data_IF_929796165347
#
_entry.id   IF_929796165347
#
_cell.length_a   1.000
_cell.length_b   1.000
_cell.length_c   1.000
_cell.angle_alpha   90.00
_cell.angle_beta   90.00
_cell.angle_gamma   90.00
#
_symmetry.space_group_name_H-M   'P 1'
#
loop_
_entity.id
_entity.type
_entity.pdbx_description
1 polymer ?
#
# COMPACT_ATOMS: atom_id res chain seq x y z
N UNK A 1 27.64 4.04 -47.08
CA UNK A 1 27.82 4.89 -45.75
C UNK A 1 26.44 4.61 -44.75
N UNK A 2 25.35 4.64 -44.98
CA UNK A 2 24.32 4.14 -44.32
C UNK A 2 24.36 2.69 -43.87
N UNK A 3 24.75 1.85 -44.51
CA UNK A 3 24.53 0.43 -44.32
C UNK A 3 25.45 0.05 -42.83
N UNK A 4 26.72 0.67 -42.90
CA UNK A 4 27.68 0.92 -41.98
C UNK A 4 27.25 1.31 -41.08
N UNK A 5 26.77 2.48 -40.79
CA UNK A 5 26.01 3.40 -39.80
C UNK A 5 25.00 2.60 -39.26
N UNK A 6 24.39 1.57 -39.79
CA UNK A 6 23.13 0.97 -39.28
C UNK A 6 23.57 -0.50 -38.55
N UNK A 7 24.98 -1.00 -39.15
CA UNK A 7 25.45 -2.53 -38.32
C UNK A 7 26.18 -1.49 -37.06
N UNK A 8 26.27 -0.46 -36.90
CA UNK A 8 27.22 -0.03 -35.91
C UNK A 8 25.86 0.44 -34.76
N UNK A 9 24.74 0.65 -35.30
CA UNK A 9 23.50 1.32 -34.27
C UNK A 9 22.90 -0.62 -33.85
N UNK A 10 23.01 -1.37 -35.14
CA UNK A 10 22.72 -2.44 -34.58
C UNK A 10 23.66 -3.32 -33.40
N UNK A 11 25.02 -3.25 -33.23
CA UNK A 11 25.92 -3.66 -32.78
C UNK A 11 26.24 -2.42 -31.45
N UNK A 12 25.71 -1.10 -31.31
CA UNK A 12 25.45 -1.01 -29.95
C UNK A 12 23.96 -0.95 -29.26
N UNK A 13 23.17 -1.31 -30.23
CA UNK A 13 21.31 -1.66 -30.15
C UNK A 13 21.99 -2.99 -28.72
N UNK A 14 22.63 -4.31 -30.00
CA UNK A 14 22.86 -5.60 -29.31
C UNK A 14 24.30 -5.67 -27.88
N UNK A 15 24.36 -4.50 -27.81
CA UNK A 15 25.55 -4.32 -26.72
C UNK A 15 24.36 -4.04 -25.10
N UNK A 16 23.50 -2.70 -26.33
CA UNK A 16 22.61 -2.70 -24.73
C UNK A 16 21.59 -3.64 -24.45
N UNK A 17 21.15 -4.04 -25.29
CA UNK A 17 19.94 -5.66 -25.25
C UNK A 17 20.79 -6.16 -24.36
N UNK A 18 22.05 -6.69 -24.60
CA UNK A 18 23.08 -7.89 -23.82
C UNK A 18 23.50 -7.56 -22.73
N UNK A 19 23.92 -5.85 -22.66
CA UNK A 19 24.30 -5.79 -21.12
C UNK A 19 23.03 -5.07 -20.27
N UNK A 20 23.17 -5.64 -19.03
CA UNK A 20 21.77 -4.50 -18.57
C UNK A 20 22.27 -3.34 -18.13
N UNK A 21 22.37 -2.86 -18.89
CA UNK A 21 22.43 -1.07 -19.17
C UNK A 21 20.93 -0.45 -18.30
N UNK A 22 19.78 -1.10 -18.83
CA UNK A 22 18.88 -0.89 -18.57
C UNK A 22 18.27 -0.87 -16.91
N UNK A 23 19.57 -1.69 -16.26
CA UNK A 23 19.27 -1.94 -14.90
C UNK A 23 20.43 -1.39 -14.54
N UNK A 24 21.75 -0.16 -14.71
CA UNK A 24 22.48 0.93 -14.49
C UNK A 24 22.50 1.86 -13.70
N UNK A 25 22.88 2.83 -12.81
CA UNK A 25 22.40 3.88 -12.01
C UNK A 25 22.58 4.99 -13.63
N UNK A 26 22.22 6.02 -13.08
CA UNK A 26 22.69 7.10 -14.89
C UNK A 26 24.25 7.46 -14.92
N UNK A 27 25.08 7.67 -13.80
CA UNK A 27 26.72 7.76 -13.70
C UNK A 27 27.25 6.53 -14.36
N UNK A 28 26.58 5.34 -14.24
CA UNK A 28 27.86 4.24 -15.12
C UNK A 28 26.93 4.45 -16.64
N UNK A 29 25.80 4.56 -16.78
CA UNK A 29 25.02 4.24 -18.23
C UNK A 29 25.96 5.44 -19.12
N UNK A 30 26.09 6.74 -18.58
CA UNK A 30 26.71 7.97 -19.18
C UNK A 30 28.04 7.73 -19.01
N UNK A 31 28.83 7.12 -17.92
CA UNK A 31 30.38 6.74 -18.08
C UNK A 31 30.81 5.71 -18.89
N UNK A 32 30.07 4.23 -19.14
CA UNK A 32 30.14 3.85 -20.09
C UNK A 32 30.08 4.29 -21.67
N UNK A 33 29.10 5.15 -22.00
CA UNK A 33 28.85 5.88 -22.82
C UNK A 33 29.72 6.40 -23.25
N UNK A 34 30.27 7.23 -22.44
CA UNK A 34 31.63 8.14 -23.00
C UNK A 34 33.17 7.08 -22.56
N UNK A 35 32.76 6.30 -22.29
CA UNK A 35 33.98 5.48 -22.15
C UNK A 35 33.90 4.79 -23.44
N UNK A 36 32.97 4.45 -24.07
CA UNK A 36 33.15 3.79 -25.28
C UNK A 36 33.60 4.96 -26.74
N UNK A 37 32.60 6.00 -26.09
CA UNK A 37 33.15 7.26 -27.43
C UNK A 37 34.61 7.73 -27.00
N UNK A 38 35.27 7.52 -25.95
CA UNK A 38 36.80 8.10 -25.69
C UNK A 38 37.45 7.21 -26.51
N UNK A 39 37.43 6.02 -25.92
CA UNK A 39 37.62 4.69 -26.35
C UNK A 39 37.70 3.98 -27.90
N UNK A 40 37.18 4.64 -28.44
CA UNK A 40 36.44 4.07 -29.74
C UNK A 40 37.74 4.98 -31.10
N UNK A 41 38.01 5.77 -30.83
CA UNK A 41 39.33 6.57 -31.16
C UNK A 41 40.71 5.65 -31.18
N UNK A 42 41.16 4.96 -29.85
CA UNK A 42 42.07 4.56 -29.29
C UNK A 42 42.00 2.87 -29.82
N UNK A 43 40.76 2.14 -29.53
CA UNK A 43 40.73 1.01 -30.74
C UNK A 43 40.63 1.19 -31.99
N UNK A 44 40.22 2.14 -32.55
CA UNK A 44 40.36 2.32 -34.40
C UNK A 44 42.21 2.71 -34.62
N UNK A 45 42.90 2.97 -33.72
CA UNK A 45 44.36 3.25 -34.16
C UNK A 45 44.76 1.55 -33.69
N UNK A 46 44.44 0.88 -33.26
CA UNK A 46 45.28 -0.30 -33.27
C UNK A 46 44.34 -1.56 -34.23
N UNK A 47 42.71 -1.03 -34.37
CA UNK A 47 42.67 -1.79 -35.62
C UNK A 47 42.36 -1.22 -36.53
N UNK A 48 43.16 -1.64 -37.61
CA UNK A 48 43.27 -1.03 -38.70
C UNK A 48 42.43 -1.18 -40.14
N UNK A 49 41.24 -2.07 -39.80
CA UNK A 49 39.71 -2.37 -40.21
C UNK A 49 38.66 -1.56 -39.30
N UNK A 50 38.99 -0.91 -38.38
CA UNK A 50 38.20 0.02 -37.71
C UNK A 50 38.20 1.52 -38.04
N UNK A 51 39.38 1.98 -38.55
CA UNK A 51 39.92 3.37 -38.84
C UNK A 51 38.72 4.04 -39.05
N UNK A 52 37.34 4.29 -39.93
CA UNK A 52 35.97 4.11 -40.59
C UNK A 52 35.57 4.64 -39.15
N UNK A 53 35.64 3.72 -38.27
CA UNK A 53 34.44 3.97 -37.14
C UNK A 53 34.74 5.08 -36.55
N UNK A 54 35.52 6.08 -36.16
CA UNK A 54 35.31 7.49 -35.24
C UNK A 54 34.57 8.59 -36.50
N UNK A 55 35.65 8.24 -37.51
CA UNK A 55 35.01 9.16 -38.38
C UNK A 55 33.49 9.29 -38.52
N UNK A 56 32.87 7.84 -38.51
CA UNK A 56 31.23 7.65 -39.32
C UNK A 56 30.84 8.12 -37.84
N UNK A 57 31.10 7.89 -37.12
CA UNK A 57 30.16 7.91 -35.65
C UNK A 57 30.21 10.05 -35.52
N UNK A 58 31.14 10.38 -35.57
CA UNK A 58 31.39 11.85 -35.31
C UNK A 58 30.65 12.90 -36.48
N UNK A 59 30.42 12.31 -37.88
CA UNK A 59 30.18 12.77 -38.93
C UNK A 59 28.31 12.07 -38.77
N UNK A 60 27.83 11.13 -37.94
CA UNK A 60 26.65 11.23 -38.03
C UNK A 60 25.92 11.74 -37.39
N UNK A 61 26.56 12.50 -35.86
CA UNK A 61 26.47 12.86 -34.95
C UNK A 61 26.78 14.63 -35.97
N UNK A 62 27.44 15.19 -36.07
CA UNK A 62 27.52 16.72 -36.95
C UNK A 62 26.16 16.17 -37.79
N UNK A 63 26.42 15.51 -39.14
CA UNK A 63 25.52 15.08 -39.89
C UNK A 63 23.85 15.60 -39.15
N UNK A 64 23.57 15.04 -38.28
CA UNK A 64 22.53 15.08 -37.38
C UNK A 64 21.75 16.18 -36.98
N UNK A 65 23.08 17.46 -36.65
CA UNK A 65 23.04 18.21 -35.92
C UNK A 65 22.03 19.36 -36.28
N UNK A 66 22.13 19.67 -37.80
CA UNK A 66 21.83 20.59 -38.64
C UNK A 66 20.30 20.61 -38.77
N UNK A 67 20.09 19.06 -38.82
CA UNK A 67 18.49 18.83 -38.93
C UNK A 67 17.54 18.54 -37.39
N UNK A 68 18.89 18.38 -36.44
CA UNK A 68 18.15 18.89 -35.21
C UNK A 68 17.67 20.22 -34.97
N UNK A 69 18.73 21.43 -35.07
CA UNK A 69 18.08 22.56 -35.66
C UNK A 69 17.45 23.15 -36.22
N UNK A 70 16.81 22.46 -37.26
CA UNK A 70 15.25 22.57 -38.13
C UNK A 70 14.57 21.89 -37.45
N UNK A 71 14.47 20.71 -36.89
CA UNK A 71 13.15 20.41 -35.45
C UNK A 71 13.10 20.88 -35.02
N UNK A 72 14.02 21.59 -34.27
CA UNK A 72 13.75 22.58 -33.01
C UNK A 72 12.79 23.87 -32.91
N UNK A 73 13.38 23.80 -34.36
CA UNK A 73 12.46 25.42 -35.27
C UNK A 73 10.71 25.49 -35.56
N UNK A 74 11.01 23.83 -35.92
CA UNK A 74 9.69 23.90 -35.90
C UNK A 74 8.34 23.76 -35.25
N UNK A 75 7.04 24.56 -35.16
CA UNK A 75 6.55 25.20 -34.28
C UNK A 75 5.21 24.05 -33.82
N UNK A 76 5.26 22.70 -34.13
CA UNK A 76 4.27 21.89 -33.89
C UNK A 76 4.57 21.27 -33.17
N UNK A 77 5.81 21.24 -32.03
CA UNK A 77 6.25 20.36 -30.84
C UNK A 77 6.42 18.73 -30.96
N UNK A 78 6.27 18.80 -32.60
CA UNK A 78 6.72 16.89 -32.63
C UNK A 78 8.12 16.93 -32.84
N UNK A 79 9.06 17.95 -33.07
CA UNK A 79 10.78 17.60 -32.67
C UNK A 79 10.80 17.24 -31.55
N UNK A 80 10.00 16.82 -30.37
CA UNK A 80 10.19 16.78 -28.96
C UNK A 80 10.61 15.52 -28.32
N UNK A 81 9.61 14.49 -29.53
CA UNK A 81 9.34 13.35 -29.31
C UNK A 81 10.88 12.40 -29.43
N UNK A 82 11.11 12.49 -30.89
CA UNK A 82 12.64 11.68 -31.05
C UNK A 82 13.32 11.96 -29.91
N UNK A 83 13.55 13.44 -29.59
CA UNK A 83 14.44 14.32 -28.60
C UNK A 83 14.61 13.33 -27.82
N UNK A 84 12.93 13.60 -26.86
CA UNK A 84 12.82 12.57 -25.35
C UNK A 84 13.32 11.37 -25.47
N UNK A 85 13.49 10.07 -26.62
CA UNK A 85 13.96 8.98 -26.68
C UNK A 85 15.27 9.09 -27.03
N UNK A 86 16.12 9.98 -27.77
CA UNK A 86 17.65 9.88 -27.41
C UNK A 86 18.08 10.98 -26.79
N UNK A 87 17.36 11.77 -26.03
CA UNK A 87 17.81 12.43 -24.62
C UNK A 87 17.42 11.27 -23.58
N UNK A 88 16.72 10.41 -24.02
CA UNK A 88 16.85 9.65 -22.73
C UNK A 88 17.62 8.21 -22.83
N UNK A 89 18.21 7.92 -24.47
CA UNK A 89 19.27 7.69 -24.66
C UNK A 89 20.47 8.17 -24.09
N UNK A 90 20.60 9.33 -24.68
CA UNK A 90 22.18 9.87 -24.14
C UNK A 90 22.38 10.62 -22.74
N UNK A 91 21.37 11.27 -22.02
CA UNK A 91 21.29 11.85 -20.63
C UNK A 91 19.89 11.41 -19.56
N UNK A 92 19.87 10.21 -20.50
CA UNK A 92 18.81 9.17 -19.30
C UNK A 92 18.25 10.19 -17.58
N UNK A 93 16.99 10.99 -17.67
CA UNK A 93 17.15 11.57 -16.24
C UNK A 93 15.63 10.36 -15.71
N UNK A 94 16.16 9.57 -14.45
CA UNK A 94 15.46 8.95 -13.55
C UNK A 94 13.96 9.70 -13.64
N UNK A 95 13.80 11.36 -14.24
CA UNK A 95 12.33 11.47 -13.53
C UNK A 95 11.50 10.93 -15.33
N UNK A 96 11.51 10.88 -15.85
CA UNK A 96 10.47 10.14 -16.38
C UNK A 96 10.18 9.17 -15.86
N UNK A 97 8.52 9.09 -15.46
CA UNK A 97 7.65 7.69 -14.96
C UNK A 97 8.36 6.45 -15.04
N UNK A 98 8.70 6.06 -16.04
CA UNK A 98 9.54 5.07 -16.89
C UNK A 98 10.65 4.42 -15.56
N UNK A 99 11.17 5.22 -14.91
CA UNK A 99 12.39 4.24 -13.96
C UNK A 99 12.07 3.90 -12.87
N UNK A 100 12.73 2.61 -13.05
CA UNK A 100 12.52 1.46 -11.98
C UNK A 100 13.00 2.41 -10.53
N UNK A 101 12.17 2.22 -9.56
CA UNK A 101 11.86 2.75 -8.04
C UNK A 101 12.05 1.16 -7.11
N UNK A 102 12.99 1.16 -6.57
CA UNK A 102 13.14 -0.19 -5.55
C UNK A 102 12.36 0.56 -4.22
N UNK A 103 11.18 -0.48 -3.99
CA UNK A 103 9.86 -0.14 -2.62
C UNK A 103 10.04 -0.56 -2.14
N UNK A 104 10.92 -1.92 -2.31
CA UNK A 104 10.48 -3.52 -0.86
C UNK A 104 11.70 -3.79 -1.16
N UNK A 105 12.23 -4.27 0.13
CA UNK A 105 13.59 -4.91 0.34
C UNK A 105 13.52 -6.56 1.15
N UNK A 106 13.28 -7.71 0.68
CA UNK A 106 13.09 -8.92 0.72
C UNK A 106 14.07 -9.86 1.69
N UNK A 107 15.33 -9.24 1.44
CA UNK A 107 16.30 -10.43 1.89
C UNK A 107 17.47 -9.56 1.32
N UNK A 108 18.67 -10.34 2.08
CA UNK A 108 20.21 -9.50 1.92
C UNK A 108 20.96 -10.72 2.19
N UNK A 109 21.97 -10.29 1.45
CA UNK A 109 23.53 -11.31 1.80
C UNK A 109 24.38 -10.56 1.22
N UNK A 110 25.61 -10.32 1.83
CA UNK A 110 26.56 -9.99 1.38
C UNK A 110 26.94 -8.66 0.51
N UNK A 111 25.92 -7.68 1.47
CA UNK A 111 25.70 -6.52 0.72
C UNK A 111 24.69 -6.56 -0.72
N UNK A 112 23.94 -7.75 -0.90
CA UNK A 112 23.48 -7.66 -2.23
C UNK A 112 21.89 -8.04 -1.36
N UNK A 113 20.77 -7.33 -2.36
CA UNK A 113 19.56 -7.66 -1.97
C UNK A 113 18.93 -8.10 -2.57
N UNK A 114 17.68 -9.24 -2.50
CA UNK A 114 16.64 -9.10 -3.30
C UNK A 114 15.35 -7.83 -3.33
N UNK A 115 14.97 -7.12 -4.01
CA UNK A 115 13.94 -6.07 -3.80
C UNK A 115 12.66 -6.33 -4.79
N UNK A 116 12.12 -5.64 -4.38
CA UNK A 116 10.67 -5.04 -5.41
C UNK A 116 10.97 -3.66 -6.11
N UNK A 117 10.78 -3.46 -7.34
CA UNK A 117 11.17 -2.85 -8.13
C UNK A 117 10.05 -2.37 -8.59
N UNK A 118 8.88 -0.72 -8.62
CA UNK A 118 8.02 -0.60 -9.49
C UNK A 118 8.56 0.43 -10.15
N UNK A 119 8.28 0.44 -11.61
CA UNK A 119 7.81 1.53 -12.15
C UNK A 119 6.31 2.45 -13.17
N UNK A 120 6.18 3.51 -13.00
CA UNK A 120 4.82 4.03 -13.17
C UNK A 120 5.06 4.78 -15.05
N UNK A 121 4.77 3.81 -15.54
CA UNK A 121 4.68 4.57 -17.20
C UNK A 121 3.51 5.29 -17.28
N UNK A 122 3.72 6.43 -18.05
CA UNK A 122 2.78 7.54 -18.21
C UNK A 122 1.88 6.95 -19.80
N UNK A 123 0.94 6.33 -19.62
CA UNK A 123 -0.03 6.01 -20.68
C UNK A 123 -1.12 7.08 -21.22
N UNK A 124 -1.28 7.79 -21.98
CA UNK A 124 -2.24 8.55 -22.31
C UNK A 124 -3.61 8.39 -22.87
N UNK A 125 -3.89 6.95 -22.21
CA UNK A 125 -5.18 6.35 -22.59
C UNK A 125 -5.46 5.51 -21.77
N UNK A 126 -5.45 4.99 -20.35
CA UNK A 126 -5.53 4.08 -19.24
C UNK A 126 -4.99 4.22 -17.98
N UNK A 127 -5.43 4.46 -17.10
CA UNK A 127 -5.62 4.31 -15.86
C UNK A 127 -3.88 3.94 -15.68
N UNK A 128 -3.20 4.36 -14.52
CA UNK A 128 -2.02 4.27 -14.26
C UNK A 128 -1.71 3.00 -14.09
N UNK A 129 -0.49 2.20 -15.24
CA UNK A 129 -0.23 0.61 -15.16
C UNK A 129 1.16 0.59 -14.16
N UNK A 130 0.85 0.78 -13.08
CA UNK A 130 2.10 0.33 -11.95
C UNK A 130 2.70 -1.05 -12.94
N UNK A 131 3.87 -1.45 -13.22
CA UNK A 131 4.85 -2.63 -13.13
C UNK A 131 4.98 -2.82 -12.03
N UNK A 132 5.37 -3.90 -11.37
CA UNK A 132 6.04 -4.80 -10.33
C UNK A 132 7.42 -5.65 -11.06
N UNK A 133 8.41 -5.75 -10.30
CA UNK A 133 9.60 -6.55 -10.39
C UNK A 133 10.16 -7.20 -9.25
N UNK A 134 10.63 -8.31 -9.07
CA UNK A 134 11.27 -8.96 -8.23
C UNK A 134 12.74 -9.04 -8.64
N UNK A 135 13.77 -8.18 -7.91
CA UNK A 135 15.59 -8.32 -8.68
C UNK A 135 16.18 -8.09 -7.62
N UNK A 136 17.48 -9.12 -8.09
CA UNK A 136 18.81 -9.04 -6.98
C UNK A 136 19.41 -8.14 -7.49
N UNK A 137 19.56 -7.21 -6.57
CA UNK A 137 20.97 -6.05 -6.73
C UNK A 137 22.38 -6.40 -6.03
N UNK A 138 23.14 -6.72 -6.60
CA UNK A 138 24.72 -6.86 -6.34
C UNK A 138 25.26 -5.73 -6.48
N UNK A 139 26.06 -5.20 -5.42
CA UNK A 139 26.53 -3.80 -5.18
C UNK A 139 28.34 -4.41 -5.97
N UNK A 140 28.46 -3.56 -6.95
CA UNK A 140 30.01 -4.07 -7.46
C UNK A 140 31.02 -2.83 -6.68
N UNK A 141 30.30 -1.62 -6.84
CA UNK A 141 31.32 -0.46 -5.90
C UNK A 141 29.86 -0.14 -5.07
N UNK A 142 30.76 0.96 -4.33
CA UNK A 142 29.69 1.88 -3.61
C UNK A 142 29.05 3.01 -4.18
N UNK A 143 29.05 2.92 -5.67
CA UNK A 143 28.23 3.65 -6.47
C UNK A 143 27.51 2.95 -7.61
N UNK A 144 28.20 1.76 -7.93
CA UNK A 144 27.50 0.71 -8.90
C UNK A 144 27.03 -0.18 -8.37
N UNK A 145 25.71 -0.83 -8.77
CA UNK A 145 24.67 -1.28 -8.36
C UNK A 145 24.34 -2.57 -9.83
N UNK A 146 24.54 -4.12 -9.33
CA UNK A 146 24.46 -5.10 -10.38
C UNK A 146 23.17 -5.11 -10.55
N UNK A 147 21.61 -5.31 -11.44
CA UNK A 147 20.36 -5.73 -11.23
C UNK A 147 20.19 -6.72 -12.24
N UNK A 148 19.63 -8.08 -11.61
CA UNK A 148 19.61 -8.99 -12.49
C UNK A 148 17.77 -9.78 -11.93
N UNK A 149 17.10 -10.34 -12.96
CA UNK A 149 15.80 -10.83 -11.99
C UNK A 149 15.96 -11.81 -11.01
N UNK A 150 14.92 -11.77 -10.35
CA UNK A 150 15.15 -12.65 -8.91
C UNK A 150 13.99 -13.81 -9.51
N UNK A 151 14.22 -15.00 -9.07
CA UNK A 151 13.56 -15.99 -9.12
C UNK A 151 12.57 -16.11 -8.02
N UNK A 152 13.18 -16.22 -6.85
CA UNK A 152 12.57 -15.86 -5.29
C UNK A 152 13.23 -14.81 -4.58
N UNK A 153 11.50 -14.70 -3.84
CA UNK A 153 11.66 -13.21 -2.84
C UNK A 153 12.40 -13.62 -1.69
N UNK A 154 12.48 -14.83 -1.20
CA UNK A 154 13.04 -15.62 -0.17
C UNK A 154 14.27 -16.70 -0.69
N UNK A 155 15.32 -15.92 -0.94
CA UNK A 155 16.58 -17.46 -1.56
C UNK A 155 16.63 -17.76 -0.51
N UNK A 156 16.89 -19.51 -0.23
CA UNK A 156 17.76 -19.85 1.22
C UNK A 156 18.86 -19.21 1.40
N UNK A 157 18.93 -19.41 2.67
CA UNK A 157 20.57 -19.10 3.49
C UNK A 157 20.44 -17.51 3.39
N UNK A 158 19.49 -16.66 2.52
CA UNK A 158 19.47 -15.08 2.82
C UNK A 158 19.14 -14.60 3.82
N UNK A 159 19.83 -13.33 4.37
CA UNK A 159 19.02 -12.75 5.63
C UNK A 159 17.92 -12.54 5.02
N UNK A 160 16.65 -12.76 5.98
CA UNK A 160 15.26 -12.35 5.72
C UNK A 160 15.10 -10.66 6.08
N UNK A 161 14.79 -9.68 5.68
CA UNK A 161 14.49 -8.10 6.07
C UNK A 161 13.09 -8.05 5.98
N UNK A 162 12.48 -7.81 4.74
CA UNK A 162 11.12 -7.97 4.77
C UNK A 162 10.93 -6.31 5.45
N UNK A 163 11.27 -5.39 4.61
CA UNK A 163 10.77 -3.78 4.54
C UNK A 163 11.00 -3.04 3.66
N UNK A 164 10.16 -1.83 3.77
CA UNK A 164 10.29 -1.10 2.37
C UNK A 164 11.46 -0.21 2.10
N UNK A 165 12.15 -0.22 1.23
CA UNK A 165 13.41 0.27 0.70
C UNK A 165 13.87 1.94 0.51
N UNK A 166 12.84 2.31 1.01
CA UNK A 166 13.33 3.81 1.77
C UNK A 166 13.83 3.61 3.47
N UNK A 167 13.73 2.23 3.79
CA UNK A 167 14.97 2.24 5.22
C UNK A 167 15.72 1.78 4.97
N UNK A 168 16.60 1.98 3.82
CA UNK A 168 17.70 1.47 3.37
C UNK A 168 18.72 2.68 2.38
N UNK A 169 17.72 3.74 2.52
CA UNK A 169 18.56 4.73 2.11
C UNK A 169 19.86 5.31 2.74
N UNK A 170 20.81 6.35 2.63
CA UNK A 170 22.01 6.79 3.16
C UNK A 170 22.02 7.02 4.78
N UNK A 171 20.58 7.56 4.76
CA UNK A 171 20.44 7.69 5.75
C UNK A 171 19.60 6.64 7.17
N UNK A 172 20.45 5.77 7.55
CA UNK A 172 20.73 5.23 8.40
C UNK A 172 19.90 5.26 9.89
N UNK A 173 19.48 6.26 10.04
CA UNK A 173 18.89 7.46 11.17
C UNK A 173 17.09 6.38 11.42
N UNK A 174 16.22 6.63 9.51
CA UNK A 174 15.28 6.26 9.56
C UNK A 174 15.07 4.80 9.77
N UNK A 175 16.08 3.77 9.04
CA UNK A 175 16.43 2.53 9.35
C UNK A 175 16.44 2.07 11.05
N UNK A 176 17.35 2.51 11.57
CA UNK A 176 17.42 2.64 12.95
C UNK A 176 16.22 3.04 13.83
N UNK A 177 15.64 4.40 13.25
CA UNK A 177 14.17 4.60 13.88
C UNK A 177 12.80 3.49 13.63
N UNK A 178 13.00 3.07 12.60
CA UNK A 178 11.84 1.87 12.02
C UNK A 178 12.39 0.43 12.55
N UNK A 179 13.63 -0.07 12.72
CA UNK A 179 13.87 -1.08 13.28
C UNK A 179 13.38 -1.53 15.01
N UNK A 180 14.14 0.15 15.50
CA UNK A 180 13.82 0.22 17.02
C UNK A 180 11.84 -0.05 17.09
N UNK A 181 11.25 0.99 16.24
CA UNK A 181 9.74 0.94 16.52
C UNK A 181 9.38 -0.77 16.36
N UNK A 182 9.85 -1.62 15.16
CA UNK A 182 9.37 -2.85 15.17
C UNK A 182 9.87 -3.67 16.24
N UNK A 183 10.80 -3.52 17.14
CA UNK A 183 11.52 -4.32 18.23
C UNK A 183 10.40 -3.86 19.25
N UNK A 184 10.18 -2.73 19.49
CA UNK A 184 9.00 -2.03 20.15
C UNK A 184 7.69 -2.96 20.15
N UNK A 185 7.42 -3.04 19.10
CA UNK A 185 6.37 -3.62 18.46
C UNK A 185 5.90 -5.46 19.19
N UNK A 186 7.25 -5.92 18.60
CA UNK A 186 7.67 -7.05 19.07
C UNK A 186 7.81 -7.51 20.41
N UNK A 187 8.51 -7.18 21.47
CA UNK A 187 8.60 -6.60 22.59
C UNK A 187 6.78 -6.91 23.58
N UNK A 188 6.35 -6.00 22.62
CA UNK A 188 4.35 -5.78 23.47
C UNK A 188 3.54 -6.86 22.90
N UNK A 189 3.78 -7.52 21.70
CA UNK A 189 3.40 -8.31 21.62
C UNK A 189 3.73 -9.74 21.98
N UNK A 190 4.97 -10.00 22.47
CA UNK A 190 5.60 -10.94 23.38
C UNK A 190 5.02 -10.95 24.39
N UNK A 191 4.87 -9.63 25.11
CA UNK A 191 4.10 -9.35 26.08
C UNK A 191 2.86 -9.46 26.52
N UNK A 192 2.02 -9.49 25.62
CA UNK A 192 0.78 -9.70 25.50
C UNK A 192 0.37 -11.22 25.32
N UNK A 193 1.49 -11.92 24.38
CA UNK A 193 1.16 -13.44 24.71
C UNK A 193 1.58 -14.09 26.10
N UNK A 194 2.24 -13.30 26.84
CA UNK A 194 2.42 -13.98 27.87
C UNK A 194 1.78 -13.68 28.75
N UNK A 195 0.84 -12.21 28.70
CA UNK A 195 -0.12 -12.31 29.56
C UNK A 195 -1.47 -12.90 29.60
N UNK A 196 -1.51 -13.40 28.05
CA UNK A 196 -2.86 -14.21 27.87
C UNK A 196 -2.52 -15.91 28.05
N UNK A 197 -1.19 -16.01 28.36
CA UNK A 197 -1.05 -17.20 28.48
C UNK A 197 -1.19 -17.62 29.99
N UNK A 198 -1.20 -16.57 31.06
CA UNK A 198 -1.57 -16.24 32.24
C UNK A 198 -3.07 -17.05 32.53
N UNK A 199 -3.37 -17.74 33.40
CA UNK A 199 -5.02 -18.55 34.19
C UNK A 199 -5.60 -17.47 34.59
N UNK A 200 -5.81 -16.63 34.05
CA UNK A 200 -7.29 -15.30 34.02
C UNK A 200 -8.13 -15.34 35.11
N UNK A 201 -7.48 -15.57 36.22
CA UNK A 201 -8.48 -15.07 37.55
C UNK A 201 -8.88 -13.52 37.56
N UNK A 202 -8.94 -13.25 36.41
CA UNK A 202 -8.76 -11.74 35.65
C UNK A 202 -10.06 -11.27 36.55
N UNK A 203 -9.95 -9.14 36.56
CA UNK A 203 -10.91 -8.48 36.75
C UNK A 203 -11.38 -8.92 35.34
N UNK A 204 -12.93 -8.32 35.99
CA UNK A 204 -13.99 -8.77 35.19
C UNK A 204 -14.34 -7.14 33.98
N UNK A 205 -14.05 -7.58 32.57
CA UNK A 205 -13.15 -6.40 32.22
C UNK A 205 -14.94 -5.87 31.65
N UNK A 206 -15.35 -4.87 31.54
CA UNK A 206 -16.10 -3.34 31.82
C UNK A 206 -16.41 -3.15 30.61
N UNK A 207 -17.40 -3.03 29.58
CA UNK A 207 -17.66 -1.94 28.30
C UNK A 207 -17.41 -0.94 28.78
N UNK A 208 -16.63 0.18 28.09
CA UNK A 208 -17.12 1.86 28.39
C UNK A 208 -18.14 1.77 28.41
N UNK A 209 -18.94 3.23 29.34
CA UNK A 209 -19.98 3.55 29.15
C UNK A 209 -20.53 4.24 28.30
N UNK A 210 -21.81 3.65 27.67
CA UNK A 210 -22.18 4.94 26.53
C UNK A 210 -22.61 6.75 27.35
N UNK A 211 -22.31 7.46 27.20
CA UNK A 211 -21.55 8.59 26.91
C UNK A 211 -22.39 9.28 25.62
N UNK A 212 -22.89 10.46 26.40
CA UNK A 212 -23.52 11.35 25.77
C UNK A 212 -22.84 12.60 25.25
N UNK A 213 -21.26 12.38 24.96
CA UNK A 213 -20.50 13.46 25.10
C UNK A 213 -19.46 13.90 23.65
N UNK A 214 -20.05 12.29 22.94
CA UNK A 214 -18.26 12.24 21.83
C UNK A 214 -16.87 11.75 22.43
N UNK A 215 -17.38 11.04 23.73
CA UNK A 215 -16.17 10.67 24.02
C UNK A 215 -14.92 9.72 23.29
N UNK A 216 -15.11 9.69 22.00
CA UNK A 216 -14.54 8.92 21.24
C UNK A 216 -14.52 7.28 21.27
N UNK A 217 -15.57 7.17 21.81
CA UNK A 217 -15.10 5.28 22.09
C UNK A 217 -16.22 4.97 21.64
N UNK A 218 -15.38 3.65 21.73
CA UNK A 218 -16.36 2.10 21.02
C UNK A 218 -15.99 1.23 21.23
N UNK A 219 -17.11 0.41 22.16
CA UNK A 219 -16.77 -1.02 22.64
C UNK A 219 -18.06 -2.35 22.59
N UNK A 220 -18.05 -3.38 22.52
CA UNK A 220 -18.50 -4.46 22.53
C UNK A 220 -18.45 -5.84 22.64
N UNK A 221 -19.30 -6.88 22.66
CA UNK A 221 -18.90 -8.07 22.94
C UNK A 221 -18.63 -9.20 21.52
N UNK A 222 -17.53 -9.68 21.29
CA UNK A 222 -17.44 -10.69 20.38
C UNK A 222 -17.46 -11.89 21.09
N UNK A 223 -18.86 -12.66 20.53
CA UNK A 223 -18.73 -14.37 20.52
C UNK A 223 -18.70 -14.51 22.53
N UNK A 224 -19.35 -13.59 23.26
CA UNK A 224 -19.11 -13.75 24.88
C UNK A 224 -17.69 -13.26 25.02
N UNK A 225 -16.82 -12.77 24.42
CA UNK A 225 -15.75 -11.79 25.00
C UNK A 225 -15.77 -10.75 24.59
N UNK A 226 -15.33 -9.95 25.82
CA UNK A 226 -14.86 -8.21 25.71
C UNK A 226 -14.29 -7.69 24.18
N UNK A 227 -14.76 -7.21 23.21
CA UNK A 227 -13.88 -6.72 22.03
C UNK A 227 -12.91 -5.48 22.78
N UNK A 228 -11.75 -6.49 22.90
CA UNK A 228 -10.94 -5.17 23.74
C UNK A 228 -10.00 -4.36 22.87
N UNK A 229 -9.54 -3.34 23.68
CA UNK A 229 -8.28 -2.56 23.14
C UNK A 229 -7.33 -2.97 24.10
N UNK A 230 -7.76 -3.58 25.23
CA UNK A 230 -6.82 -3.83 26.43
C UNK A 230 -5.58 -4.57 25.96
N UNK A 231 -4.46 -4.60 25.22
CA UNK A 231 -3.45 -5.26 25.81
C UNK A 231 -2.08 -4.54 25.38
N UNK A 232 -1.14 -4.88 25.56
CA UNK A 232 0.21 -3.80 25.34
C UNK A 232 0.27 -3.52 23.87
N UNK A 233 -0.10 -2.47 23.30
CA UNK A 233 0.10 -1.71 22.39
C UNK A 233 1.42 -1.10 22.53
N UNK A 234 1.69 -0.87 20.95
CA UNK A 234 3.13 0.15 20.58
C UNK A 234 2.57 1.22 20.54
N UNK A 235 2.83 2.50 21.10
CA UNK A 235 2.30 3.82 20.86
C UNK A 235 3.45 4.55 19.80
N UNK A 236 4.50 3.37 19.47
CA UNK A 236 5.55 4.12 18.68
C UNK A 236 6.60 4.53 19.19
N UNK A 237 6.74 4.54 20.85
CA UNK A 237 7.65 4.95 22.09
C UNK A 237 7.62 3.50 23.11
N UNK A 238 6.57 3.19 23.66
CA UNK A 238 6.34 2.20 24.56
C UNK A 238 5.31 1.08 24.30
N UNK A 239 5.28 -0.12 25.10
CA UNK A 239 4.06 -0.83 25.23
C UNK A 239 3.19 0.33 25.99
N UNK A 240 1.69 0.13 26.00
CA UNK A 240 0.90 1.22 26.40
C UNK A 240 -0.40 -0.15 26.85
N UNK A 241 -0.80 0.32 27.55
CA UNK A 241 -1.89 -0.97 28.39
C UNK A 241 -3.43 0.33 27.84
N UNK A 242 -2.69 1.46 27.39
CA UNK A 242 -4.02 2.17 26.85
C UNK A 242 -3.34 2.67 25.51
N UNK A 243 -4.75 1.63 24.35
CA UNK A 243 -4.63 1.46 22.99
C UNK A 243 -5.65 2.25 22.94
N UNK A 244 -6.03 3.84 22.62
CA UNK A 244 -6.84 4.22 22.17
C UNK A 244 -7.96 3.34 20.83
N UNK A 245 -8.86 2.74 20.91
CA UNK A 245 -10.25 2.28 20.18
C UNK A 245 -10.46 3.41 20.18
N UNK A 246 -9.76 4.33 18.94
CA UNK A 246 -10.50 5.84 18.53
C UNK A 246 -12.06 5.12 17.65
N UNK A 247 -12.41 5.37 17.90
CA UNK A 247 -14.22 5.08 17.09
C UNK A 247 -14.00 6.76 16.31
N UNK A 248 -14.10 6.79 15.26
CA UNK A 248 -14.75 7.78 14.09
C UNK A 248 -15.82 7.42 13.32
N UNK A 249 -16.53 8.81 13.39
CA UNK A 249 -17.68 8.49 12.50
C UNK A 249 -17.51 9.69 11.40
N UNK A 250 -17.83 8.98 9.85
CA UNK A 250 -18.02 10.00 8.94
C UNK A 250 -19.23 10.51 8.43
N UNK A 251 -19.75 11.52 8.25
CA UNK A 251 -21.27 11.81 7.61
C UNK A 251 -20.62 11.98 6.09
N UNK A 252 -21.29 10.74 5.48
CA UNK A 252 -21.14 10.86 3.94
C UNK A 252 -22.49 11.91 3.13
N UNK A 253 -23.37 12.00 3.98
CA UNK A 253 -24.33 12.75 2.96
C UNK A 253 -25.47 13.11 4.12
N UNK A 254 -26.18 14.14 3.51
CA UNK A 254 -27.17 14.92 4.20
C UNK A 254 -28.16 15.40 3.37
N UNK A 255 -29.39 14.86 3.77
CA UNK A 255 -30.48 15.61 2.49
C UNK A 255 -30.87 16.77 3.53
N UNK A 256 -30.69 17.77 2.55
CA UNK A 256 -31.04 19.39 2.89
C UNK A 256 -32.53 19.34 3.77
N UNK A 257 -33.37 18.76 2.86
CA UNK A 257 -34.95 18.82 3.10
C UNK A 257 -35.39 17.66 4.15
N UNK A 258 -35.17 16.62 4.17
CA UNK A 258 -35.71 15.45 4.82
C UNK A 258 -34.98 16.00 6.33
N UNK A 259 -33.62 16.34 6.54
CA UNK A 259 -32.45 16.18 7.50
C UNK A 259 -32.40 14.41 7.61
N UNK A 260 -31.86 13.63 6.51
CA UNK A 260 -31.91 12.16 6.82
C UNK A 260 -30.27 12.22 6.38
N UNK A 261 -29.74 11.63 7.49
CA UNK A 261 -28.12 11.76 7.60
C UNK A 261 -27.17 9.89 7.04
N UNK A 262 -26.66 10.36 6.16
CA UNK A 262 -25.73 8.62 6.33
C UNK A 262 -24.61 9.01 6.78
N UNK A 263 -24.25 8.00 7.79
CA UNK A 263 -23.02 8.03 8.83
C UNK A 263 -21.74 6.94 8.37
N UNK A 264 -20.93 6.58 8.83
CA UNK A 264 -19.77 5.24 8.96
C UNK A 264 -19.23 5.63 9.73
N UNK A 265 -19.59 4.94 11.02
CA UNK A 265 -18.73 4.93 12.16
C UNK A 265 -17.74 3.70 11.98
N UNK A 266 -16.56 3.80 12.12
CA UNK A 266 -15.43 3.30 11.60
C UNK A 266 -14.53 2.42 13.48
N UNK A 267 -14.36 1.49 14.04
CA UNK A 267 -13.14 1.44 14.42
C UNK A 267 -12.02 0.05 14.22
N UNK A 268 -10.93 0.60 14.43
CA UNK A 268 -9.15 -0.50 14.10
C UNK A 268 -9.24 -0.66 15.79
N UNK A 269 -8.98 -1.72 15.43
CA UNK A 269 -7.98 -2.59 16.94
C UNK A 269 -6.59 -3.09 16.34
N UNK A 270 -5.54 -2.47 16.31
CA UNK A 270 -4.37 -2.91 16.22
C UNK A 270 -3.65 -3.53 17.46
N UNK A 271 -3.75 -4.56 16.96
CA UNK A 271 -3.09 -6.14 18.04
C UNK A 271 -1.79 -6.30 17.84
N UNK A 272 -1.25 -5.17 16.98
CA UNK A 272 0.74 -5.83 16.64
C UNK A 272 0.58 -4.99 15.27
N UNK A 273 1.51 -5.91 14.23
CA UNK A 273 1.66 -5.59 12.79
C UNK A 273 1.07 -6.06 12.09
N UNK A 274 0.18 -7.52 11.96
CA UNK A 274 -0.71 -8.43 11.28
C UNK A 274 -1.93 -8.30 11.93
N UNK A 275 -2.38 -8.30 12.96
CA UNK A 275 -3.28 -8.46 13.76
C UNK A 275 -4.23 -6.98 13.90
N UNK A 276 -5.47 -6.82 12.67
CA UNK A 276 -5.63 -5.59 12.58
C UNK A 276 -7.32 -6.24 12.21
N UNK A 277 -8.30 -5.66 13.43
CA UNK A 277 -9.18 -6.01 13.07
C UNK A 277 -10.34 -4.57 13.13
N UNK A 278 -10.92 -4.46 11.80
CA UNK A 278 -11.72 -3.35 11.81
C UNK A 278 -13.20 -3.80 11.72
N UNK A 279 -14.28 -2.69 12.68
CA UNK A 279 -15.43 -3.09 12.64
C UNK A 279 -15.68 -1.67 11.91
N UNK A 280 -17.07 -1.96 11.22
CA UNK A 280 -17.51 -0.72 10.78
C UNK A 280 -19.05 -0.79 10.62
N UNK A 281 -19.76 0.35 11.21
CA UNK A 281 -21.32 0.36 11.34
C UNK A 281 -21.20 1.15 10.21
N UNK A 282 -22.45 1.24 9.04
CA UNK A 282 -23.07 1.86 8.17
C UNK A 282 -24.15 2.08 8.46
N UNK A 283 -24.23 3.40 8.41
CA UNK A 283 -26.37 3.91 8.58
C UNK A 283 -26.96 4.93 8.00
N UNK A 284 -27.01 3.95 6.70
CA UNK A 284 -27.06 5.03 5.58
C UNK A 284 -28.42 6.21 5.58
N UNK A 285 -29.39 6.08 6.50
CA UNK A 285 -30.50 6.70 6.98
C UNK A 285 -31.21 6.90 8.20
N UNK A 286 -30.56 7.68 8.68
CA UNK A 286 -30.26 8.33 10.22
C UNK A 286 -31.56 9.38 9.91
N UNK A 287 -32.40 9.83 10.60
CA UNK A 287 -33.12 10.97 11.01
C UNK A 287 -33.47 11.41 12.44
N UNK A 288 -32.88 10.88 13.50
CA UNK A 288 -32.96 10.86 14.15
C UNK A 288 -32.39 10.16 15.60
N UNK A 289 -32.58 10.04 16.89
CA UNK A 289 -32.47 9.31 18.20
C UNK A 289 -33.97 7.82 17.97
N UNK A 290 -33.42 6.84 17.60
CA UNK A 290 -34.23 5.96 17.83
C UNK A 290 -33.71 4.14 17.54
N UNK A 291 -34.17 3.42 17.32
CA UNK A 291 -33.95 2.08 17.06
C UNK A 291 -33.93 1.53 15.58
N UNK A 292 -32.83 1.23 14.92
CA UNK A 292 -32.68 0.89 13.41
C UNK A 292 -32.37 -0.08 13.45
N UNK A 293 -33.42 -1.21 12.66
CA UNK A 293 -33.23 -3.02 12.43
C UNK A 293 -32.65 -3.13 11.05
N UNK A 294 -31.98 -4.39 10.86
CA UNK A 294 -31.80 -4.61 9.27
C UNK A 294 -32.85 -5.54 9.35
N UNK A 295 -33.69 -5.47 8.51
CA UNK A 295 -34.77 -6.94 8.31
C UNK A 295 -34.52 -7.55 7.56
N UNK A 296 -33.47 -7.15 5.96
CA UNK A 296 -33.18 -7.72 4.86
C UNK A 296 -32.00 -7.07 4.55
N UNK A 297 -31.42 -8.07 3.50
CA UNK A 297 -29.94 -8.45 2.90
C UNK A 297 -30.19 -7.44 1.77
N UNK A 298 -31.33 -6.76 1.30
CA UNK A 298 -31.43 -6.02 0.47
C UNK A 298 -31.22 -4.13 1.06
N UNK A 299 -31.94 -4.94 2.49
CA UNK A 299 -31.94 -3.14 3.02
C UNK A 299 -30.82 -3.05 3.67
N UNK A 300 -29.38 -3.60 3.64
CA UNK A 300 -28.45 -3.93 4.33
C UNK A 300 -27.68 -3.14 3.56
N UNK A 301 -27.62 -2.88 1.86
CA UNK A 301 -26.85 -2.24 1.05
C UNK A 301 -27.48 -0.50 0.59
N UNK A 302 -28.83 -0.30 1.48
CA UNK A 302 -29.23 1.14 1.20
C UNK A 302 -29.47 1.59 3.09
N UNK A 303 -29.36 1.13 4.05
CA UNK A 303 -29.80 1.66 5.43
C UNK A 303 -28.97 1.07 6.18
N UNK A 304 -28.49 0.01 6.80
CA UNK A 304 -27.54 -0.10 7.91
C UNK A 304 -27.00 -1.58 7.48
N UNK A 305 -25.63 -1.42 7.82
CA UNK A 305 -24.78 -2.86 7.70
C UNK A 305 -23.64 -2.66 8.80
N UNK A 306 -23.16 -3.95 9.58
CA UNK A 306 -22.20 -4.15 10.81
C UNK A 306 -20.95 -5.02 9.72
N UNK A 307 -20.24 -4.62 9.52
CA UNK A 307 -18.86 -5.53 8.74
C UNK A 307 -17.73 -5.32 10.39
N UNK A 308 -17.05 -6.52 10.28
CA UNK A 308 -16.02 -7.16 11.05
C UNK A 308 -14.79 -7.36 10.16
N UNK A 309 -14.08 -6.96 9.71
CA UNK A 309 -12.63 -7.51 9.07
C UNK A 309 -11.66 -7.40 10.27
N UNK A 310 -11.66 -9.40 9.58
CA UNK A 310 -10.33 -9.14 10.12
C UNK A 310 -9.03 -9.70 9.51
N UNK A 311 -7.82 -8.59 9.27
CA UNK A 311 -7.26 -8.81 8.10
C UNK A 311 -5.84 -9.74 8.27
N UNK A 312 -5.99 -10.50 9.64
CA UNK A 312 -5.03 -11.73 9.93
C UNK A 312 -5.51 -12.81 9.36
N UNK A 313 -6.60 -13.03 8.67
CA UNK A 313 -7.41 -14.01 8.23
C UNK A 313 -7.92 -14.06 6.58
N UNK A 314 -7.72 -12.72 6.55
CA UNK A 314 -8.23 -11.98 5.45
C UNK A 314 -9.55 -12.28 5.31
N UNK A 315 -10.67 -12.10 6.71
CA UNK A 315 -11.87 -12.63 6.38
C UNK A 315 -12.75 -11.68 6.54
N UNK A 316 -13.79 -11.30 6.00
CA UNK A 316 -14.85 -10.34 6.13
C UNK A 316 -16.09 -11.57 6.75
N UNK A 317 -16.43 -10.35 7.61
CA UNK A 317 -17.69 -11.17 8.64
C UNK A 317 -18.74 -9.57 8.48
N UNK A 318 -20.12 -10.08 7.47
CA UNK A 318 -20.81 -8.94 7.58
C UNK A 318 -22.19 -9.14 8.14
N UNK A 319 -23.29 -8.62 8.60
CA UNK A 319 -24.27 -9.09 8.94
C UNK A 319 -25.33 -9.33 7.44
N UNK A 320 -24.99 -8.96 6.12
CA UNK A 320 -25.60 -8.94 5.01
C UNK A 320 -25.36 -10.40 4.25
N UNK A 321 -24.40 -10.82 4.64
CA UNK A 321 -24.15 -12.46 4.60
C UNK A 321 -24.64 -12.98 5.67
N UNK A 322 -24.85 -13.10 6.73
CA UNK A 322 -25.77 -13.37 8.29
C UNK A 322 -27.00 -13.69 7.51
N UNK A 323 -27.68 -12.81 6.63
CA UNK A 323 -29.43 -12.76 6.10
C UNK A 323 -29.57 -13.20 4.68
N UNK A 324 -28.41 -13.28 4.02
CA UNK A 324 -27.93 -14.04 2.95
C UNK A 324 -28.28 -15.77 2.86
N UNK A 325 -29.87 -16.17 2.74
CA UNK A 325 -30.15 -17.53 2.62
C UNK A 325 -30.24 -18.21 1.55
N UNK A 326 -29.26 -17.67 0.71
CA UNK A 326 -29.02 -18.49 -0.73
C UNK A 326 -27.96 -19.77 0.08
N UNK A 327 -26.89 -19.28 1.08
CA UNK A 327 -25.95 -20.35 1.49
C UNK A 327 -26.07 -21.74 1.37
N UNK A 328 -25.23 -22.63 1.22
CA UNK A 328 -25.70 -24.31 1.50
C UNK A 328 -26.22 -24.90 2.78
N UNK A 329 -26.35 -23.80 3.53
CA UNK A 329 -26.80 -23.98 4.89
C UNK A 329 -27.87 -22.91 5.58
N UNK A 330 -29.00 -23.24 4.87
CA UNK A 330 -29.96 -22.14 5.50
C UNK A 330 -30.90 -22.63 6.61
N UNK A 331 -29.83 -23.28 7.43
CA UNK A 331 -30.36 -23.83 8.61
C UNK A 331 -30.58 -23.32 10.11
N UNK A 332 -29.99 -22.23 10.10
CA UNK A 332 -29.58 -21.69 11.59
C UNK A 332 -31.06 -20.89 11.70
N UNK A 333 -31.55 -21.37 12.23
CA UNK A 333 -33.14 -20.75 12.25
C UNK A 333 -33.01 -19.61 12.93
N UNK A 334 -32.34 -19.23 13.94
CA UNK A 334 -32.13 -18.21 14.68
C UNK A 334 -30.87 -16.67 14.65
N UNK A 335 -30.67 -16.62 13.23
CA UNK A 335 -30.06 -15.72 12.71
C UNK A 335 -30.79 -14.54 13.25
N UNK A 336 -30.51 -13.54 14.00
CA UNK A 336 -30.90 -12.05 14.66
C UNK A 336 -30.40 -11.04 13.68
N UNK A 337 -31.27 -10.27 13.35
CA UNK A 337 -31.18 -9.20 12.66
C UNK A 337 -29.86 -8.26 13.35
N UNK A 338 -29.69 -7.42 13.14
CA UNK A 338 -28.26 -6.25 13.65
C UNK A 338 -29.87 -4.79 14.13
N UNK A 339 -29.37 -4.72 15.51
CA UNK A 339 -29.93 -3.57 15.64
C UNK A 339 -29.05 -2.72 16.51
N UNK A 340 -29.31 -1.02 15.89
CA UNK A 340 -28.33 -0.12 16.34
C UNK A 340 -29.64 1.14 17.02
N UNK A 341 -29.06 1.56 18.60
CA UNK A 341 -30.41 2.16 18.76
C UNK A 341 -29.45 3.89 19.24
N UNK A 342 -29.85 4.66 18.09
CA UNK A 342 -29.09 5.79 18.45
C UNK A 342 -29.68 7.08 19.61
N UNK A 343 -29.24 7.10 20.42
CA UNK A 343 -29.45 7.59 21.70
C UNK A 343 -29.44 8.97 21.72
N UNK A 344 -28.13 9.57 20.90
CA UNK A 344 -27.67 10.83 20.50
C UNK A 344 -27.63 11.16 19.28
N UNK A 345 -27.90 12.07 18.55
CA UNK A 345 -27.67 12.79 17.72
C UNK A 345 -27.97 14.54 17.60
N UNK A 346 -26.81 14.96 17.89
CA UNK A 346 -26.56 16.33 17.44
C UNK A 346 -25.23 17.00 16.93
N UNK A 347 -26.28 17.66 15.76
CA UNK A 347 -25.76 17.96 14.59
C UNK A 347 -24.83 19.24 14.93
N UNK A 348 -24.93 19.89 15.99
CA UNK A 348 -24.03 21.26 16.33
C UNK A 348 -22.87 20.96 16.72
N UNK A 349 -22.92 20.09 17.95
CA UNK A 349 -22.06 19.36 18.58
C UNK A 349 -21.18 18.13 17.59
N UNK A 350 -22.35 17.68 16.63
CA UNK A 350 -21.47 16.52 15.78
C UNK A 350 -20.97 15.38 16.87
N UNK A 351 -21.95 15.21 17.54
CA UNK A 351 -22.09 14.07 18.75
C UNK A 351 -23.30 12.97 18.15
N UNK A 352 -22.71 11.44 17.97
CA UNK A 352 -23.59 10.71 17.70
C UNK A 352 -23.14 9.36 18.45
N UNK A 353 -24.24 9.01 19.40
CA UNK A 353 -24.11 8.11 20.57
C UNK A 353 -25.19 7.00 20.28
N UNK A 354 -24.92 5.54 20.37
CA UNK A 354 -25.57 4.22 20.88
C UNK A 354 -25.68 3.45 21.29
N UNK A 355 -25.88 2.19 20.61
CA UNK A 355 -25.99 0.97 21.03
C UNK A 355 -26.34 -0.34 20.08
N UNK A 356 -25.69 -1.61 19.74
CA UNK A 356 -25.73 -2.17 18.75
C UNK A 356 -25.24 -3.38 19.07
N UNK A 357 -25.98 -4.43 18.57
CA UNK A 357 -26.13 -5.78 18.30
C UNK A 357 -26.17 -6.29 16.95
N UNK A 358 -25.99 -8.07 16.88
CA UNK A 358 -26.12 -8.23 15.53
C UNK A 358 -25.49 -9.68 15.64
N UNK A 359 -25.38 -10.35 13.94
CA UNK A 359 -24.60 -11.48 13.98
C UNK A 359 -23.87 -11.53 13.07
N UNK A 360 -22.56 -11.81 12.95
CA UNK A 360 -22.00 -11.54 11.59
C UNK A 360 -21.48 -12.76 11.21
N UNK A 361 -21.12 -13.22 9.70
CA UNK A 361 -21.07 -14.26 9.26
C UNK A 361 -19.76 -14.34 7.93
N UNK A 362 -18.97 -14.84 8.00
CA UNK A 362 -18.15 -14.49 7.39
C UNK A 362 -18.55 -14.91 5.84
N UNK A 363 -17.79 -14.77 4.63
CA UNK A 363 -18.21 -15.23 3.33
C UNK A 363 -17.30 -16.73 3.26
N UNK A 364 -16.65 -16.88 3.94
CA UNK A 364 -16.32 -18.08 3.70
C UNK A 364 -17.34 -18.96 4.62
N UNK A 365 -17.23 -20.13 3.76
CA UNK A 365 -18.37 -21.26 4.03
C UNK A 365 -18.53 -21.66 5.13
N UNK A 366 -17.12 -22.33 5.63
CA UNK A 366 -16.68 -22.80 7.12
C UNK A 366 -16.56 -21.88 8.19
N UNK A 367 -16.57 -20.72 8.50
CA UNK A 367 -16.86 -19.78 9.33
C UNK A 367 -17.16 -19.56 10.52
N UNK A 368 -17.96 -20.12 11.57
CA UNK A 368 -18.41 -19.78 12.56
C UNK A 368 -19.11 -18.44 12.90
N UNK A 369 -20.59 -18.00 12.61
CA UNK A 369 -21.06 -16.90 12.73
C UNK A 369 -20.55 -16.70 13.88
N UNK A 370 -20.12 -15.06 14.06
CA UNK A 370 -20.14 -14.36 15.38
C UNK A 370 -20.76 -13.15 16.00
N UNK A 371 -21.37 -14.08 16.74
CA UNK A 371 -21.77 -12.82 17.95
C UNK A 371 -21.69 -11.52 18.54
N UNK A 372 -22.16 -10.40 17.77
CA UNK A 372 -21.99 -9.11 18.51
C UNK A 372 -23.20 -9.11 19.50
N UNK A 373 -22.71 -8.53 20.74
CA UNK A 373 -23.31 -8.18 22.05
C UNK A 373 -22.92 -6.99 22.56
N UNK A 374 -24.06 -6.42 23.10
CA UNK A 374 -23.78 -5.26 24.12
C UNK A 374 -22.83 -3.92 23.52
N UNK A 375 -23.10 -3.53 22.09
CA UNK A 375 -22.05 -2.72 21.64
C UNK A 375 -22.63 -1.74 21.92
N UNK A 376 -21.43 -0.32 22.50
CA UNK A 376 -21.58 1.09 23.17
C UNK A 376 -20.74 1.90 21.70
N UNK A 377 -21.08 2.91 21.43
CA UNK A 377 -20.44 3.76 21.09
C UNK A 377 -20.85 5.41 21.11
N UNK A 378 -19.62 6.33 21.41
CA UNK A 378 -20.08 8.06 21.35
C UNK A 378 -18.79 8.51 20.95
N UNK A 379 -19.31 9.37 19.74
CA UNK A 379 -18.23 9.59 18.75
C UNK A 379 -18.46 10.45 18.08
N UNK A 380 -17.93 11.68 17.84
CA UNK A 380 -17.44 13.08 16.86
C UNK A 380 -17.41 12.34 15.97
N UNK A 381 -18.46 13.01 14.92
CA UNK A 381 -17.82 13.27 13.37
C UNK A 381 -17.73 14.16 12.94
N UNK A 382 -16.77 13.90 11.49
CA UNK A 382 -16.71 14.94 10.36
C UNK A 382 -17.17 14.62 9.62
N UNK A 383 -16.99 15.64 8.23
CA UNK A 383 -18.00 16.09 7.13
C UNK A 383 -16.85 15.03 6.00
N UNK A 384 -17.15 14.60 5.16
CA UNK A 384 -16.64 13.92 4.25
C UNK A 384 -16.36 15.07 3.01
N UNK A 385 -15.71 15.58 2.49
CA UNK A 385 -15.64 16.84 1.65
C UNK A 385 -15.54 15.84 -0.18
N UNK A 386 -16.92 15.76 -0.30
CA UNK A 386 -16.53 15.25 -2.06
C UNK A 386 -15.49 16.20 -2.71
#
# INVERSE_FOLDING_TARGET
MLARGWLLCVLLSLLEWLTPLAFSNRAVSSALHCGIWVLSPFVARRLPELRWLPRLLWSVLLGLLPVWLLLCLWPWGFGLIPLSYQYHFFFGTNDSGATWKTTYIYARQNGAVVARQQCEYWSLHSSETRHSRTVKIVPLTPVWQWVTSAEDEHPQGWALVDKAAVYFGPDSTKQYRADALKAGQQRCWQEQQRLDSIPQSAPRLTLPPATQRGAGTLGFELAGKVWRNFGHCFDGQACTDQCPVRASAALEYVDPTTRIYSFRIMTELHAGPTNRQQLSIWLGRVSGPGTYELESPQEASENFDLVLQDKVTDSLYSQANALDRRGPRAATQDIRPARVTITRLDPEARILSGTFEGQLRADAPRAKPLQVSKGRFDVHYFLVRN
#
